data_IF_721789531404
#
_entry.id   IF_721789531404
#
_cell.length_a   1.000
_cell.length_b   1.000
_cell.length_c   1.000
_cell.angle_alpha   90.00
_cell.angle_beta   90.00
_cell.angle_gamma   90.00
#
_symmetry.space_group_name_H-M   'P 1'
#
loop_
_entity.id
_entity.type
_entity.pdbx_description
1 polymer ?
#
# COMPACT_ATOMS: atom_id res chain seq x y z
N UNK A 1 -5.53 -17.02 1.39
CA UNK A 1 -3.95 -16.68 2.12
C UNK A 1 -2.61 -17.05 1.82
N UNK A 2 -2.80 -18.39 1.71
CA UNK A 2 -1.49 -18.67 2.21
C UNK A 2 -0.24 -18.99 0.35
N UNK A 3 -0.95 -19.81 -0.39
CA UNK A 3 -0.46 -20.16 -1.56
C UNK A 3 0.02 -19.44 -2.36
N UNK A 4 -0.94 -18.41 -2.63
CA UNK A 4 -0.90 -17.86 -4.18
C UNK A 4 -0.94 -16.40 -3.12
N UNK A 5 -0.79 -15.60 -1.75
CA UNK A 5 -0.86 -14.35 -1.46
C UNK A 5 0.31 -13.72 -1.44
N UNK A 6 1.98 -14.93 -1.52
CA UNK A 6 3.18 -13.92 -1.58
C UNK A 6 3.31 -13.29 -3.22
N UNK A 7 3.23 -12.29 -2.91
CA UNK A 7 3.23 -11.25 -3.75
C UNK A 7 4.68 -11.25 -4.04
N UNK A 8 5.52 -11.49 -5.46
CA UNK A 8 6.63 -11.30 -5.74
C UNK A 8 7.80 -12.39 -5.72
N UNK A 9 7.42 -13.59 -5.71
CA UNK A 9 8.39 -14.97 -5.04
C UNK A 9 7.93 -15.64 -6.61
N UNK A 10 8.25 -15.34 -7.40
CA UNK A 10 8.17 -16.47 -8.69
C UNK A 10 8.69 -17.98 -9.11
N UNK A 11 9.88 -18.16 -8.60
CA UNK A 11 10.45 -19.69 -8.12
C UNK A 11 9.90 -20.15 -7.60
N UNK A 12 9.18 -19.65 -6.05
CA UNK A 12 9.05 -20.52 -5.04
C UNK A 12 7.25 -20.80 -5.55
N UNK A 13 6.60 -19.66 -6.14
CA UNK A 13 5.52 -19.97 -6.54
C UNK A 13 5.12 -20.96 -7.53
N UNK A 14 5.61 -21.10 -8.29
CA UNK A 14 5.77 -22.39 -9.62
C UNK A 14 5.48 -23.58 -9.05
N UNK A 15 6.99 -23.59 -8.12
CA UNK A 15 7.32 -24.67 -7.83
C UNK A 15 6.33 -25.13 -6.73
N UNK A 16 5.78 -24.33 -6.13
CA UNK A 16 4.11 -24.84 -5.00
C UNK A 16 3.55 -25.59 -6.12
N UNK A 17 2.67 -25.23 -7.33
CA UNK A 17 2.23 -25.45 -8.32
C UNK A 17 2.33 -26.69 -8.62
N UNK A 18 3.72 -26.33 -8.94
CA UNK A 18 4.58 -28.27 -10.00
C UNK A 18 3.99 -29.47 -8.56
N UNK A 19 4.36 -29.04 -7.30
CA UNK A 19 4.60 -30.09 -5.75
C UNK A 19 2.96 -30.71 -6.20
N UNK A 20 1.93 -29.05 -5.83
CA UNK A 20 0.36 -30.13 -5.85
C UNK A 20 -0.21 -30.37 -7.62
N UNK A 21 0.24 -30.46 -8.42
CA UNK A 21 0.08 -31.05 -9.87
C UNK A 21 0.80 -32.69 -9.78
N UNK A 22 1.79 -32.82 -9.76
CA UNK A 22 2.37 -34.54 -9.04
C UNK A 22 1.20 -34.63 -8.15
N UNK A 23 0.87 -34.27 -6.77
CA UNK A 23 0.17 -34.78 -6.04
C UNK A 23 -1.02 -35.28 -6.46
N UNK A 24 -1.87 -34.37 -7.36
CA UNK A 24 -2.94 -34.42 -8.04
C UNK A 24 -2.94 -35.46 -8.97
N UNK A 25 -1.72 -35.57 -9.66
CA UNK A 25 -1.62 -36.39 -10.51
C UNK A 25 -1.82 -38.32 -10.01
N UNK A 26 -0.81 -38.18 -8.60
CA UNK A 26 -0.20 -39.34 -7.88
C UNK A 26 -1.77 -39.93 -7.41
N UNK A 27 -2.63 -38.85 -7.38
CA UNK A 27 -3.88 -39.01 -6.40
C UNK A 27 -5.29 -40.11 -7.60
N UNK A 28 -4.81 -39.20 -8.68
CA UNK A 28 -5.73 -40.04 -10.00
C UNK A 28 -5.49 -41.60 -10.03
N UNK A 29 -4.12 -41.44 -10.00
CA UNK A 29 -2.94 -42.99 -10.28
C UNK A 29 -3.17 -43.90 -9.04
N UNK A 30 -3.58 -43.38 -7.97
CA UNK A 30 -3.84 -44.16 -6.41
C UNK A 30 -2.95 -44.20 -6.35
N UNK A 31 -1.27 -43.51 -6.72
CA UNK A 31 -0.22 -43.64 -6.18
C UNK A 31 0.37 -42.35 -4.98
N UNK A 32 -0.68 -41.93 -4.90
CA UNK A 32 -0.20 -40.36 -4.03
C UNK A 32 0.25 -40.87 -2.33
N UNK A 33 0.98 -40.38 -1.73
CA UNK A 33 1.42 -40.68 -0.34
C UNK A 33 0.13 -39.83 0.29
N UNK A 34 0.68 -40.09 1.88
CA UNK A 34 -0.83 -39.52 2.66
C UNK A 34 -0.36 -37.88 2.74
N UNK A 35 1.04 -37.76 2.86
CA UNK A 35 1.31 -35.78 2.90
C UNK A 35 1.22 -35.43 1.72
N UNK A 36 1.40 -36.01 0.43
CA UNK A 36 0.67 -35.04 -0.91
C UNK A 36 -1.07 -35.28 -0.97
N UNK A 37 -1.64 -36.01 -0.38
CA UNK A 37 -3.03 -36.08 -0.59
C UNK A 37 -2.94 -35.41 0.59
N UNK A 38 -3.04 -34.90 2.03
CA UNK A 38 -2.86 -33.81 2.23
C UNK A 38 -2.80 -32.38 1.98
N UNK A 39 -1.92 -32.48 1.33
CA UNK A 39 -1.51 -30.45 0.94
C UNK A 39 -2.46 -30.72 -0.39
N UNK A 40 -2.78 -31.74 -1.02
CA UNK A 40 -4.08 -31.24 -2.11
C UNK A 40 -5.00 -31.03 -1.67
N UNK A 41 -5.33 -31.94 -1.10
CA UNK A 41 -7.17 -31.43 -0.28
C UNK A 41 -7.10 -29.92 0.13
N UNK A 42 -5.95 -29.44 1.29
CA UNK A 42 -5.94 -28.08 1.73
C UNK A 42 -6.03 -27.01 1.15
N UNK A 43 -4.73 -27.26 -0.29
CA UNK A 43 -4.83 -26.72 -1.68
C UNK A 43 -6.57 -26.39 -1.94
N UNK A 44 -6.75 -27.58 -2.71
CA UNK A 44 -8.32 -27.51 -3.19
C UNK A 44 -9.37 -26.68 -2.47
N UNK A 45 -9.56 -26.56 -0.26
CA UNK A 45 -10.53 -26.19 0.00
C UNK A 45 -9.75 -24.19 0.01
N UNK A 46 -8.52 -24.40 0.18
CA UNK A 46 -8.02 -22.58 0.03
C UNK A 46 -8.58 -22.18 -1.44
N UNK A 47 -8.32 -22.84 -2.25
CA UNK A 47 -9.08 -22.16 -3.34
C UNK A 47 -10.69 -21.62 -3.52
N UNK A 48 -11.08 -22.90 -3.45
CA UNK A 48 -13.26 -23.19 -2.79
C UNK A 48 -12.67 -22.25 -2.33
N UNK A 49 -12.43 -21.98 -0.84
CA UNK A 49 -12.78 -20.04 -0.24
C UNK A 49 -12.47 -19.43 -0.84
N UNK A 50 -11.38 -19.11 -1.47
CA UNK A 50 -11.11 -17.83 -2.13
C UNK A 50 -12.22 -17.65 -3.09
N UNK A 51 -12.70 -18.44 -4.01
CA UNK A 51 -13.65 -18.51 -5.23
C UNK A 51 -15.07 -18.26 -4.61
N UNK A 52 -15.31 -18.66 -3.44
CA UNK A 52 -16.60 -18.22 -2.74
C UNK A 52 -16.59 -16.92 -2.10
N UNK A 53 -15.72 -16.61 -2.03
CA UNK A 53 -15.36 -14.93 -1.28
C UNK A 53 -15.58 -14.14 -2.35
N UNK A 54 -16.06 -14.51 -3.65
CA UNK A 54 -16.40 -13.79 -4.39
C UNK A 54 -15.61 -13.42 -5.78
N UNK A 55 -16.43 -12.74 -7.19
CA UNK A 55 -15.53 -11.64 -7.86
C UNK A 55 -14.41 -10.72 -7.42
N UNK A 56 -13.27 -10.92 -7.73
CA UNK A 56 -12.05 -9.79 -7.68
C UNK A 56 -11.66 -9.44 -8.21
N UNK A 57 -11.72 -9.50 -9.81
CA UNK A 57 -11.11 -8.88 -10.39
C UNK A 57 -11.97 -7.27 -11.20
N UNK A 58 -11.17 -6.85 -11.44
CA UNK A 58 -11.86 -5.35 -12.21
C UNK A 58 -12.98 -5.58 -12.89
N UNK A 59 -13.95 -4.45 -12.80
CA UNK A 59 -15.35 -4.75 -14.30
C UNK A 59 -14.90 -4.57 -15.75
N UNK A 60 -13.37 -5.12 -16.22
CA UNK A 60 -12.96 -5.33 -17.46
C UNK A 60 -13.84 -6.54 -17.14
N UNK A 61 -14.51 -6.49 -18.64
CA UNK A 61 -15.50 -7.66 -19.12
C UNK A 61 -14.25 -8.94 -19.88
N UNK A 62 -13.04 -8.73 -19.98
CA UNK A 62 -12.52 -9.73 -20.81
C UNK A 62 -11.84 -10.33 -19.41
N UNK A 63 -11.36 -9.52 -18.42
CA UNK A 63 -10.49 -10.06 -17.24
C UNK A 63 -11.79 -10.77 -16.07
N UNK A 64 -13.13 -10.18 -16.31
CA UNK A 64 -14.01 -10.60 -15.83
C UNK A 64 -14.08 -11.97 -16.13
N UNK A 65 -14.96 -12.04 -17.46
CA UNK A 65 -14.43 -13.41 -18.11
C UNK A 65 -13.33 -14.61 -18.17
N UNK A 66 -12.43 -14.30 -18.18
CA UNK A 66 -11.44 -14.96 -17.79
C UNK A 66 -11.61 -15.94 -16.29
N UNK A 67 -12.02 -14.63 -15.26
CA UNK A 67 -11.60 -15.24 -14.27
C UNK A 67 -13.05 -16.14 -14.06
N UNK A 68 -14.06 -16.51 -14.59
CA UNK A 68 -15.63 -17.08 -14.88
C UNK A 68 -14.64 -18.20 -15.75
N UNK A 69 -14.34 -18.37 -16.73
CA UNK A 69 -13.80 -19.35 -16.91
C UNK A 69 -13.11 -19.96 -16.65
N UNK A 70 -11.73 -20.02 -16.05
CA UNK A 70 -10.80 -20.61 -15.14
C UNK A 70 -12.07 -20.97 -13.78
N UNK A 71 -12.67 -20.29 -12.80
CA UNK A 71 -13.14 -20.91 -11.98
C UNK A 71 -14.68 -22.38 -12.66
N UNK A 72 -15.15 -22.17 -13.76
CA UNK A 72 -15.84 -23.26 -14.52
C UNK A 72 -14.77 -24.70 -14.45
N UNK A 73 -13.41 -24.75 -15.26
CA UNK A 73 -12.65 -25.53 -15.11
C UNK A 73 -12.47 -25.72 -13.83
N UNK A 74 -11.91 -24.99 -13.30
CA UNK A 74 -11.14 -25.53 -11.92
C UNK A 74 -12.41 -26.24 -10.85
N UNK A 75 -13.62 -26.32 -11.13
CA UNK A 75 -14.75 -27.12 -10.49
C UNK A 75 -14.63 -28.54 -11.13
N UNK A 76 -14.23 -28.16 -12.77
CA UNK A 76 -13.83 -29.64 -12.84
C UNK A 76 -12.80 -30.60 -12.61
N UNK A 77 -11.90 -29.64 -12.65
CA UNK A 77 -11.06 -30.43 -11.81
C UNK A 77 -10.85 -31.03 -10.73
N UNK A 78 -11.85 -30.07 -9.39
CA UNK A 78 -11.71 -30.61 -8.41
C UNK A 78 -12.84 -31.41 -8.31
N UNK A 79 -14.21 -31.92 -8.82
CA UNK A 79 -15.06 -33.06 -9.22
C UNK A 79 -13.94 -34.04 -9.80
N UNK A 80 -13.08 -34.31 -10.30
CA UNK A 80 -12.03 -35.44 -11.10
C UNK A 80 -11.43 -35.41 -9.62
N UNK A 81 -10.49 -34.44 -8.90
CA UNK A 81 -10.05 -35.30 -7.73
C UNK A 81 -10.37 -35.79 -6.92
N UNK A 82 -12.11 -35.75 -6.41
CA UNK A 82 -12.86 -35.68 -5.55
C UNK A 82 -13.72 -36.83 -5.59
N UNK A 83 -13.74 -37.38 -7.52
CA UNK A 83 -14.74 -38.57 -8.13
C UNK A 83 -14.51 -39.78 -6.60
N UNK A 84 -15.35 -40.91 -6.60
CA UNK A 84 -15.02 -41.91 -6.93
C UNK A 84 -14.55 -42.38 -7.84
N UNK A 85 -13.78 -43.80 -7.45
CA UNK A 85 -12.90 -44.35 -8.71
C UNK A 85 -14.06 -44.99 -9.73
N UNK A 86 -14.89 -45.40 -9.29
CA UNK A 86 -16.15 -45.28 -10.36
C UNK A 86 -16.54 -44.73 -11.42
N UNK A 87 -16.30 -43.47 -11.29
CA UNK A 87 -16.59 -42.14 -12.25
C UNK A 87 -15.49 -41.01 -12.51
N UNK A 88 -13.98 -41.47 -12.15
CA UNK A 88 -12.82 -41.05 -12.59
C UNK A 88 -12.60 -41.18 -13.89
N UNK A 89 -12.46 -41.67 -14.50
CA UNK A 89 -12.81 -41.39 -16.04
C UNK A 89 -13.55 -41.15 -16.87
N UNK A 90 -14.63 -40.57 -16.45
CA UNK A 90 -15.60 -39.82 -16.80
C UNK A 90 -15.79 -38.73 -16.45
N UNK A 91 -15.51 -38.31 -15.75
CA UNK A 91 -14.73 -36.85 -15.09
C UNK A 91 -13.87 -36.42 -15.57
N UNK A 92 -12.43 -37.14 -15.91
CA UNK A 92 -11.61 -37.04 -16.54
C UNK A 92 -11.97 -36.35 -17.93
N UNK A 93 -12.54 -37.14 -18.15
CA UNK A 93 -12.78 -36.78 -20.04
C UNK A 93 -13.60 -35.49 -19.91
N UNK A 94 -14.96 -35.35 -19.14
CA UNK A 94 -15.17 -34.27 -18.99
C UNK A 94 -14.33 -32.77 -18.70
N UNK A 95 -13.10 -32.79 -17.77
CA UNK A 95 -12.19 -32.25 -17.81
C UNK A 95 -11.25 -31.28 -18.90
N UNK A 96 -10.86 -32.67 -19.50
CA UNK A 96 -9.83 -32.49 -20.62
C UNK A 96 -11.39 -31.97 -21.41
N UNK A 97 -12.11 -32.53 -22.19
CA UNK A 97 -13.13 -31.59 -22.59
C UNK A 97 -13.02 -29.60 -22.18
N UNK A 98 -13.34 -29.49 -20.78
CA UNK A 98 -13.48 -28.32 -20.85
C UNK A 98 -12.25 -27.47 -20.90
N UNK A 99 -11.04 -27.95 -20.55
CA UNK A 99 -9.81 -27.31 -20.84
C UNK A 99 -9.77 -26.43 -22.22
N UNK A 100 -10.35 -27.92 -22.94
CA UNK A 100 -10.10 -27.15 -24.93
C UNK A 100 -11.31 -26.05 -25.45
N UNK A 101 -12.72 -26.53 -25.08
CA UNK A 101 -13.94 -25.47 -24.74
C UNK A 101 -13.53 -23.86 -24.18
N UNK A 102 -12.89 -24.05 -23.02
CA UNK A 102 -12.85 -22.94 -22.64
C UNK A 102 -11.53 -22.16 -22.82
N UNK A 103 -10.80 -22.90 -23.27
CA UNK A 103 -9.34 -22.45 -24.27
C UNK A 103 -8.32 -22.09 -22.93
N UNK A 104 -7.76 -22.53 -22.07
CA UNK A 104 -7.89 -21.92 -21.10
C UNK A 104 -6.40 -21.32 -21.15
N UNK A 105 -5.47 -22.08 -21.92
CA UNK A 105 -4.26 -21.68 -22.10
C UNK A 105 -3.96 -20.22 -22.97
N UNK A 106 -4.95 -20.13 -24.08
CA UNK A 106 -5.55 -19.12 -24.73
C UNK A 106 -6.11 -17.53 -23.91
N UNK A 107 -6.69 -18.12 -22.65
CA UNK A 107 -7.12 -17.16 -21.71
C UNK A 107 -6.55 -16.71 -20.77
N UNK A 108 -5.48 -17.69 -19.87
CA UNK A 108 -4.19 -17.16 -19.52
C UNK A 108 -3.02 -16.50 -20.09
N UNK A 109 -2.75 -16.32 -21.47
CA UNK A 109 -1.67 -15.69 -22.52
C UNK A 109 -2.94 -14.45 -22.61
N UNK A 110 -3.87 -14.48 -22.65
CA UNK A 110 -4.56 -12.98 -22.95
C UNK A 110 -4.46 -12.21 -21.43
N UNK A 111 -5.24 -12.41 -20.22
CA UNK A 111 -4.75 -12.61 -19.23
C UNK A 111 -3.60 -11.43 -18.67
N UNK A 112 -2.29 -12.42 -18.91
CA UNK A 112 -1.01 -12.15 -19.50
C UNK A 112 -0.81 -11.18 -20.08
N UNK A 113 -1.26 -11.27 -21.43
CA UNK A 113 -0.73 -9.96 -22.08
C UNK A 113 -1.76 -8.40 -21.60
N UNK A 114 -3.05 -8.61 -21.21
CA UNK A 114 -3.85 -7.69 -20.87
C UNK A 114 -2.72 -6.65 -19.47
N UNK A 115 -2.71 -7.37 -18.65
CA UNK A 115 -1.89 -6.99 -17.18
C UNK A 115 -0.37 -6.06 -17.85
N UNK A 116 0.35 -7.06 -18.95
CA UNK A 116 1.34 -6.00 -19.65
C UNK A 116 1.45 -5.04 -20.41
N UNK A 117 -0.08 -4.94 -20.99
CA UNK A 117 -0.84 -3.74 -22.19
C UNK A 117 0.28 -4.63 -23.09
N UNK A 118 0.29 -6.02 -23.75
CA UNK A 118 1.25 -6.27 -25.07
C UNK A 118 0.52 -6.07 -26.06
N UNK A 119 0.05 -5.56 -27.14
CA UNK A 119 -1.12 -5.58 -28.57
C UNK A 119 -0.63 -5.75 -29.67
N UNK A 120 -0.91 -6.64 -30.95
CA UNK A 120 -0.32 -6.49 -32.10
C UNK A 120 -0.36 -4.88 -32.31
N UNK A 121 -1.03 -4.14 -32.87
CA UNK A 121 -1.49 -2.99 -33.12
C UNK A 121 -0.83 -1.52 -32.45
N UNK A 122 -0.61 -1.65 -30.89
CA UNK A 122 -0.49 -0.30 -30.38
C UNK A 122 0.05 -0.91 -29.11
N UNK A 123 0.89 0.33 -28.21
CA UNK A 123 0.67 0.27 -26.60
C UNK A 123 -0.58 -0.21 -25.81
N UNK A 124 -1.41 -0.48 -25.56
CA UNK A 124 -2.35 -0.42 -24.73
C UNK A 124 -2.12 0.14 -23.10
N UNK A 125 -2.53 0.87 -22.67
CA UNK A 125 -2.48 0.63 -21.05
C UNK A 125 -2.61 -0.55 -20.70
N UNK A 126 -1.72 -0.53 -19.29
CA UNK A 126 -1.81 -1.67 -18.79
C UNK A 126 -3.34 -1.91 -18.03
N UNK A 127 -3.72 -3.45 -17.55
CA UNK A 127 -4.58 -3.38 -16.70
C UNK A 127 -4.40 -2.29 -15.62
N UNK A 128 -2.89 -2.80 -14.78
CA UNK A 128 -2.43 -2.17 -13.74
C UNK A 128 -2.45 -0.62 -13.99
N UNK A 129 -2.01 0.11 -15.09
CA UNK A 129 -2.25 1.58 -14.94
C UNK A 129 -3.24 1.78 -15.24
N UNK A 130 -4.45 1.32 -15.84
CA UNK A 130 -5.81 1.80 -15.81
C UNK A 130 -6.44 1.68 -14.54
N UNK A 131 -6.38 0.40 -13.77
CA UNK A 131 -6.66 0.71 -12.24
C UNK A 131 -6.17 1.91 -11.24
N UNK A 132 -4.18 2.35 -11.78
CA UNK A 132 -4.31 3.63 -10.94
C UNK A 132 -5.12 4.83 -11.49
N UNK A 133 -5.43 4.88 -13.05
CA UNK A 133 -5.93 6.31 -13.82
C UNK A 133 -7.52 6.03 -13.50
N UNK A 134 -8.16 5.32 -12.95
CA UNK A 134 -9.69 4.88 -13.01
C UNK A 134 -10.27 4.84 -11.52
N UNK A 135 -9.26 4.68 -10.79
CA UNK A 135 -9.63 4.26 -9.06
C UNK A 135 -8.73 4.88 -7.90
N UNK A 136 -7.90 5.36 -8.80
CA UNK A 136 -6.62 6.00 -8.03
C UNK A 136 -5.88 4.92 -6.31
N UNK A 137 -5.98 3.82 -6.48
CA UNK A 137 -5.57 3.14 -5.73
C UNK A 137 -4.69 3.10 -4.12
N UNK A 138 -5.05 2.42 -2.98
CA UNK A 138 -4.36 3.19 -2.08
C UNK A 138 -2.85 1.76 -2.06
N UNK A 139 -1.76 2.13 -1.84
CA UNK A 139 -0.84 1.01 -2.26
C UNK A 139 -1.33 -0.37 -1.79
N UNK A 140 -2.49 -0.68 -0.52
CA UNK A 140 -2.43 -1.81 0.34
C UNK A 140 -3.61 -2.56 -0.89
N UNK A 141 -4.32 -1.03 -1.28
CA UNK A 141 -5.71 -1.78 -2.14
C UNK A 141 -5.09 -2.24 -3.54
N UNK A 142 -3.94 -1.67 -4.09
CA UNK A 142 -2.88 -2.50 -5.82
C UNK A 142 -2.35 -3.56 -5.10
N UNK A 143 -1.82 -4.06 -4.12
CA UNK A 143 -1.11 -5.12 -3.17
C UNK A 143 -2.38 -6.45 -3.14
N UNK A 144 -3.60 -6.33 -2.85
CA UNK A 144 -4.87 -6.98 -2.85
C UNK A 144 -4.97 -7.24 -4.23
N UNK A 145 -4.87 -6.67 -5.18
CA UNK A 145 -5.51 -6.56 -6.22
C UNK A 145 -4.36 -7.65 -7.00
N UNK A 146 -3.39 -7.19 -6.89
CA UNK A 146 -2.08 -8.44 -7.94
C UNK A 146 -2.09 -9.80 -7.08
N UNK A 147 -2.69 -9.82 -5.61
CA UNK A 147 -2.87 -10.84 -5.12
C UNK A 147 -3.88 -11.97 -5.72
N UNK A 148 -5.05 -10.83 -5.76
CA UNK A 148 -6.13 -11.78 -6.79
C UNK A 148 -5.84 -11.88 -8.45
N UNK A 149 -5.15 -11.58 -9.07
CA UNK A 149 -4.45 -11.82 -10.47
C UNK A 149 -3.67 -12.96 -10.12
N UNK A 150 -2.64 -12.91 -9.22
CA UNK A 150 -2.24 -14.38 -8.72
C UNK A 150 -2.64 -15.30 -8.40
N UNK A 151 -4.07 -15.07 -7.47
CA UNK A 151 -4.79 -16.34 -7.49
C UNK A 151 -5.42 -17.24 -8.83
N UNK A 152 -5.49 -16.10 -9.35
CA UNK A 152 -6.69 -16.24 -10.92
C UNK A 152 -5.60 -17.30 -11.37
N UNK A 153 -4.89 -16.18 -12.10
CA UNK A 153 -3.45 -17.10 -12.86
C UNK A 153 -3.24 -17.75 -11.90
N UNK A 154 -3.19 -18.50 -10.76
CA UNK A 154 -2.37 -19.87 -10.37
C UNK A 154 -3.47 -20.62 -10.41
N UNK A 155 -4.86 -20.57 -10.33
CA UNK A 155 -6.12 -21.54 -10.33
C UNK A 155 -5.90 -21.61 -11.72
N UNK A 156 -5.94 -21.17 -13.06
CA UNK A 156 -5.75 -21.28 -14.55
C UNK A 156 -4.37 -22.10 -14.63
N UNK A 157 -3.18 -22.06 -14.07
CA UNK A 157 -1.81 -22.61 -14.57
C UNK A 157 -1.96 -24.13 -13.77
N UNK A 158 -2.86 -24.26 -12.80
CA UNK A 158 -3.35 -25.75 -12.23
C UNK A 158 -3.62 -25.81 -13.15
N UNK A 159 -5.22 -25.95 -13.82
CA UNK A 159 -5.57 -26.48 -14.65
C UNK A 159 -5.21 -27.28 -15.71
N UNK A 160 -3.95 -26.16 -16.16
CA UNK A 160 -3.21 -25.93 -17.52
C UNK A 160 -2.07 -27.22 -17.36
N UNK A 161 -1.49 -27.01 -16.18
CA UNK A 161 -0.43 -27.99 -15.60
C UNK A 161 -1.07 -29.43 -15.21
N UNK A 162 -1.87 -29.23 -14.72
CA UNK A 162 -2.58 -30.80 -14.85
C UNK A 162 -3.14 -31.37 -15.87
N UNK A 163 -3.69 -30.71 -17.12
CA UNK A 163 -4.21 -31.10 -18.16
C UNK A 163 -2.99 -30.95 -19.33
N UNK A 164 -1.94 -31.04 -18.76
CA UNK A 164 -0.37 -31.25 -19.65
C UNK A 164 -0.23 -32.14 -19.60
N UNK A 165 -0.21 -32.75 -17.82
CA UNK A 165 0.16 -33.86 -17.35
C UNK A 165 -0.34 -35.32 -17.66
N UNK A 166 -1.72 -34.83 -17.64
CA UNK A 166 -2.84 -36.17 -18.22
C UNK A 166 -2.88 -36.27 -19.47
N UNK A 167 -2.34 -35.57 -20.73
CA UNK A 167 -2.07 -35.61 -22.03
C UNK A 167 -0.54 -36.22 -22.45
N UNK A 168 0.26 -36.04 -21.38
CA UNK A 168 1.48 -36.31 -21.98
C UNK A 168 2.37 -35.17 -22.56
N UNK A 169 1.86 -33.79 -22.79
CA UNK A 169 2.36 -32.56 -22.22
C UNK A 169 3.63 -32.72 -21.47
N UNK A 170 4.98 -31.75 -22.31
CA UNK A 170 6.10 -31.52 -21.56
C UNK A 170 5.87 -30.22 -20.48
N UNK A 171 5.10 -31.25 -19.58
CA UNK A 171 5.12 -30.07 -18.16
C UNK A 171 6.29 -29.23 -17.57
N UNK A 172 7.43 -29.70 -17.80
CA UNK A 172 8.35 -29.03 -17.25
C UNK A 172 8.54 -27.34 -18.19
N UNK A 173 8.41 -27.94 -19.48
CA UNK A 173 8.62 -26.75 -20.92
C UNK A 173 7.93 -26.04 -20.48
N UNK A 174 6.52 -26.24 -20.45
CA UNK A 174 5.04 -25.26 -20.40
C UNK A 174 5.79 -24.12 -18.79
N UNK A 175 6.26 -25.48 -17.87
CA UNK A 175 6.30 -24.14 -16.14
C UNK A 175 7.49 -23.76 -16.68
N UNK A 176 8.62 -23.52 -17.45
CA UNK A 176 9.70 -22.79 -17.72
C UNK A 176 9.33 -21.86 -18.27
N UNK A 177 8.41 -21.75 -19.37
CA UNK A 177 7.56 -20.51 -20.07
C UNK A 177 6.78 -19.46 -19.22
N UNK A 178 6.41 -20.28 -18.55
CA UNK A 178 5.52 -19.31 -17.23
C UNK A 178 6.36 -19.11 -16.30
N UNK A 179 7.44 -19.53 -15.84
CA UNK A 179 8.30 -18.91 -15.19
C UNK A 179 8.64 -17.37 -15.09
N UNK A 180 9.37 -17.63 -16.55
CA UNK A 180 9.83 -16.29 -16.96
C UNK A 180 8.62 -15.23 -17.05
N UNK A 181 7.39 -15.44 -17.86
CA UNK A 181 6.36 -14.84 -18.12
C UNK A 181 5.89 -14.02 -16.61
N UNK A 182 5.80 -14.88 -15.40
CA UNK A 182 5.40 -14.54 -13.77
C UNK A 182 6.63 -13.53 -13.15
N UNK A 183 7.88 -13.76 -13.89
CA UNK A 183 9.14 -12.85 -13.31
C UNK A 183 9.23 -11.76 -13.71
N UNK A 184 8.41 -11.94 -15.08
CA UNK A 184 8.42 -10.00 -15.75
C UNK A 184 6.78 -9.84 -15.19
N UNK A 185 5.75 -10.42 -15.11
CA UNK A 185 4.71 -9.99 -14.37
C UNK A 185 5.03 -9.13 -13.17
N UNK A 186 5.77 -9.97 -12.03
CA UNK A 186 5.98 -9.61 -10.68
C UNK A 186 6.87 -8.16 -10.65
N UNK A 187 7.46 -7.67 -11.48
CA UNK A 187 8.54 -6.63 -12.02
C UNK A 187 7.43 -5.32 -12.01
N UNK A 188 6.50 -5.51 -13.24
CA UNK A 188 5.86 -4.36 -13.69
C UNK A 188 4.52 -4.42 -12.33
N UNK A 189 3.70 -5.37 -11.91
CA UNK A 189 3.27 -5.39 -10.76
C UNK A 189 4.11 -4.42 -9.34
N UNK A 190 5.35 -4.79 -9.34
CA UNK A 190 6.46 -3.89 -7.82
C UNK A 190 6.61 -2.39 -8.57
N UNK A 191 6.74 -2.35 -9.67
CA UNK A 191 6.36 -0.75 -10.20
C UNK A 191 5.38 -0.43 -10.20
N UNK A 192 4.54 -0.58 -10.53
CA UNK A 192 3.32 -0.05 -10.43
C UNK A 192 2.72 -0.08 -8.98
N UNK A 193 2.80 -0.77 -8.14
CA UNK A 193 2.84 -0.88 -6.41
C UNK A 193 3.45 0.06 -5.82
N UNK A 194 4.38 0.77 -6.34
CA UNK A 194 5.78 1.68 -6.27
C UNK A 194 4.89 3.28 -6.99
N UNK A 195 4.55 3.33 -8.22
CA UNK A 195 3.75 4.31 -8.78
C UNK A 195 2.69 5.32 -7.89
N UNK A 196 1.77 3.81 -6.67
CA UNK A 196 0.72 4.42 -5.89
C UNK A 196 1.45 5.27 -5.16
N UNK A 197 2.74 5.51 -4.71
CA UNK A 197 2.99 6.13 -3.78
C UNK A 197 3.07 7.88 -4.55
N UNK A 198 2.95 7.55 -5.74
CA UNK A 198 3.20 9.33 -6.81
C UNK A 198 2.12 9.95 -5.99
N UNK A 199 1.08 9.19 -5.74
CA UNK A 199 -0.14 10.48 -5.60
C UNK A 199 -0.58 10.26 -3.68
N UNK A 200 0.55 9.78 -3.18
CA UNK A 200 -0.24 9.51 -1.90
C UNK A 200 -0.66 11.05 -0.73
N UNK A 201 -0.10 11.98 -1.51
CA UNK A 201 -0.35 13.56 -0.31
C UNK A 201 -1.86 13.66 -0.90
N UNK A 202 -2.16 13.47 -1.79
CA UNK A 202 -3.38 14.35 -2.42
C UNK A 202 -4.89 13.13 -1.71
N UNK A 203 -4.08 11.96 -1.41
CA UNK A 203 -5.21 10.27 -0.99
C UNK A 203 -4.84 11.14 0.32
N UNK A 204 -3.93 11.63 0.94
CA UNK A 204 -3.73 11.58 2.39
C UNK A 204 -4.48 12.98 2.86
N UNK A 205 -4.57 14.08 2.18
CA UNK A 205 -5.24 14.85 2.46
C UNK A 205 -6.77 15.05 2.21
N UNK A 206 -7.14 14.49 0.92
CA UNK A 206 -8.61 13.95 1.40
C UNK A 206 -8.95 13.16 2.02
N UNK A 207 -8.67 11.79 2.53
CA UNK A 207 -8.66 11.47 4.23
C UNK A 207 -8.88 12.05 5.17
N UNK A 208 -7.77 13.10 5.43
CA UNK A 208 -8.15 14.32 6.42
C UNK A 208 -9.43 15.09 6.36
N UNK A 209 -9.49 15.57 4.90
CA UNK A 209 -10.83 16.25 4.97
C UNK A 209 -12.38 15.45 5.10
N UNK A 210 -12.30 14.13 4.76
CA UNK A 210 -12.98 13.41 4.74
C UNK A 210 -13.47 13.52 6.18
N UNK A 211 -12.26 12.93 6.87
CA UNK A 211 -12.71 12.55 8.60
C UNK A 211 -12.99 13.95 9.23
N UNK A 212 -12.46 15.26 9.25
CA UNK A 212 -12.82 16.05 10.21
C UNK A 212 -14.51 16.50 10.41
N UNK A 213 -15.47 16.69 9.01
CA UNK A 213 -16.68 17.04 9.39
C UNK A 213 -17.47 15.92 9.74
N UNK A 214 -17.14 14.56 10.07
CA UNK A 214 -17.63 12.97 10.33
C UNK A 214 -17.13 13.36 11.59
N UNK A 215 -16.29 13.59 12.21
CA UNK A 215 -15.65 13.65 13.60
C UNK A 215 -15.33 15.18 14.52
N UNK A 216 -16.34 16.10 14.43
CA UNK A 216 -16.18 17.42 15.10
C UNK A 216 -16.07 17.26 16.53
N UNK A 217 -16.96 16.30 17.02
CA UNK A 217 -17.56 15.97 18.72
C UNK A 217 -15.58 15.83 19.38
N UNK A 218 -15.11 15.21 18.71
CA UNK A 218 -13.61 14.67 19.25
C UNK A 218 -12.85 15.86 19.57
N UNK A 219 -12.21 15.27 21.13
CA UNK A 219 -11.33 16.45 21.34
C UNK A 219 -10.22 16.41 20.09
N UNK A 220 -9.46 17.59 19.98
CA UNK A 220 -7.93 17.42 19.28
C UNK A 220 -7.14 16.51 19.69
N UNK A 221 -6.72 16.23 20.75
CA UNK A 221 -5.81 14.82 20.75
C UNK A 221 -6.56 13.65 20.25
N UNK A 222 -8.13 13.20 20.38
CA UNK A 222 -8.49 12.32 19.51
C UNK A 222 -8.53 12.25 18.55
N UNK A 223 -8.90 13.36 17.77
CA UNK A 223 -8.34 13.93 16.01
C UNK A 223 -7.04 13.20 15.83
N UNK A 224 -6.28 13.79 16.55
CA UNK A 224 -4.93 13.69 16.01
C UNK A 224 -4.39 12.03 16.32
N UNK A 225 -4.37 11.44 17.24
CA UNK A 225 -4.53 10.17 17.29
C UNK A 225 -5.65 9.25 16.49
N UNK A 226 -6.89 9.76 15.91
CA UNK A 226 -7.55 8.71 15.27
C UNK A 226 -6.92 9.15 13.38
N UNK A 227 -6.74 10.19 13.47
CA UNK A 227 -6.13 10.61 12.20
C UNK A 227 -4.71 9.95 11.78
N UNK A 228 -4.05 10.09 12.96
CA UNK A 228 -2.38 9.13 13.24
C UNK A 228 -2.65 7.66 12.87
N UNK A 229 -4.10 7.04 13.15
CA UNK A 229 -4.37 5.89 12.91
C UNK A 229 -4.57 5.45 11.36
N UNK A 230 -5.48 6.25 10.87
CA UNK A 230 -5.90 6.39 9.54
C UNK A 230 -4.41 6.31 8.67
N UNK A 231 -3.43 7.58 9.02
CA UNK A 231 -1.95 7.52 8.30
C UNK A 231 -1.08 6.19 8.24
N UNK A 232 -1.11 5.47 9.61
CA UNK A 232 -0.50 4.39 9.91
C UNK A 232 -1.24 3.61 8.91
N UNK A 233 -2.00 3.58 8.94
CA UNK A 233 -3.09 2.31 8.16
C UNK A 233 -2.76 2.18 6.04
N UNK A 234 -2.89 3.14 6.16
CA UNK A 234 -2.87 3.67 4.62
C UNK A 234 -1.86 3.39 4.17
N UNK A 235 -0.91 4.29 4.59
CA UNK A 235 0.88 4.84 4.28
C UNK A 235 1.82 4.05 4.97
N UNK A 236 1.41 3.10 5.41
CA UNK A 236 2.79 2.02 6.02
C UNK A 236 3.82 2.43 6.09
N UNK A 237 4.29 3.15 4.71
CA UNK A 237 5.61 2.80 4.27
C UNK A 237 6.54 4.65 4.85
N UNK A 238 5.59 5.23 5.22
CA UNK A 238 5.72 6.57 6.20
C UNK A 238 5.86 6.07 7.75
N UNK A 239 6.87 7.23 8.11
CA UNK A 239 6.41 8.28 9.29
C UNK A 239 5.44 9.34 9.52
N UNK A 240 4.56 9.52 10.79
CA UNK A 240 4.03 10.20 10.64
C UNK A 240 3.91 10.88 11.81
N UNK A 241 3.96 12.13 11.75
CA UNK A 241 3.56 12.85 12.90
C UNK A 241 2.30 14.00 12.38
N UNK A 242 0.93 13.86 13.37
CA UNK A 242 -0.29 14.58 13.66
C UNK A 242 -0.33 15.59 14.49
N UNK A 243 -0.51 16.73 14.24
CA UNK A 243 -0.82 17.95 15.17
C UNK A 243 -2.24 18.43 14.94
N UNK A 244 -2.55 18.69 15.40
CA UNK A 244 -4.25 19.71 15.63
C UNK A 244 -4.25 20.75 16.48
N UNK A 245 -4.58 21.57 16.05
CA UNK A 245 -4.74 23.13 16.27
C UNK A 245 -5.67 23.79 16.50
N UNK A 246 -6.36 24.72 17.38
CA UNK A 246 -7.59 25.46 17.07
C UNK A 246 -7.09 26.98 18.23
N UNK A 247 -7.43 27.67 17.40
CA UNK A 247 -7.91 28.29 16.00
C UNK A 247 -7.27 27.92 15.03
N UNK A 248 -7.36 28.56 14.11
CA UNK A 248 -6.59 28.09 12.51
C UNK A 248 -5.15 29.50 12.35
N UNK A 249 -4.20 29.02 12.55
CA UNK A 249 -3.28 30.21 12.49
C UNK A 249 -2.30 29.51 11.47
N UNK A 250 -1.78 30.81 10.96
CA UNK A 250 -0.54 30.72 10.41
C UNK A 250 0.04 28.99 10.00
N UNK A 251 0.27 28.53 9.11
CA UNK A 251 1.27 27.25 9.10
C UNK A 251 2.70 27.61 9.04
N UNK A 252 3.58 27.68 10.25
CA UNK A 252 4.61 27.62 9.95
C UNK A 252 5.44 26.72 10.57
N UNK A 253 5.58 25.86 9.18
CA UNK A 253 6.20 24.82 8.49
C UNK A 253 7.06 24.75 7.37
N UNK A 254 7.86 24.38 7.56
CA UNK A 254 9.10 24.06 6.34
C UNK A 254 9.61 22.10 6.31
N UNK A 255 9.55 21.80 4.87
CA UNK A 255 9.93 20.45 4.67
C UNK A 255 8.74 19.73 3.83
N UNK A 256 8.74 18.23 4.19
CA UNK A 256 7.66 17.48 4.61
C UNK A 256 6.35 17.56 5.38
N UNK A 257 5.55 18.24 4.50
CA UNK A 257 4.16 18.41 5.32
C UNK A 257 2.99 18.11 4.64
N UNK A 258 1.83 17.64 5.13
CA UNK A 258 0.46 18.07 4.37
C UNK A 258 -0.28 19.07 5.56
N UNK A 259 -1.13 20.14 5.22
CA UNK A 259 -2.19 20.85 5.55
C UNK A 259 -2.89 20.96 5.02
N UNK A 260 -3.82 20.77 6.16
CA UNK A 260 -5.50 20.58 5.85
C UNK A 260 -6.47 21.29 6.74
N UNK A 261 -7.35 22.52 6.63
CA UNK A 261 -8.13 23.42 7.36
C UNK A 261 -9.60 22.64 7.39
N UNK A 262 -9.89 22.30 8.35
CA UNK A 262 -11.32 22.22 8.77
C UNK A 262 -12.24 23.70 8.69
N UNK A 263 -13.76 23.25 8.79
CA UNK A 263 -14.47 24.17 8.54
C UNK A 263 -14.77 24.84 9.87
N UNK A 264 -14.70 24.28 10.69
CA UNK A 264 -14.36 24.93 12.19
C UNK A 264 -13.38 25.63 12.81
N UNK A 265 -12.56 25.82 11.66
CA UNK A 265 -11.38 26.39 11.99
C UNK A 265 -10.15 25.88 12.66
N UNK A 266 -10.48 24.08 12.57
CA UNK A 266 -9.32 23.46 12.82
C UNK A 266 -8.66 22.87 11.95
N UNK A 267 -7.22 23.42 12.42
CA UNK A 267 -6.16 23.44 11.68
C UNK A 267 -5.33 21.72 12.04
N UNK A 268 -5.12 20.72 10.89
CA UNK A 268 -4.30 19.61 10.63
C UNK A 268 -3.41 20.06 9.98
N UNK A 269 -2.02 19.42 10.87
CA UNK A 269 -0.99 19.19 9.66
C UNK A 269 0.24 18.00 10.42
N UNK A 270 -0.01 17.03 8.84
CA UNK A 270 1.00 16.19 9.18
C UNK A 270 1.99 16.05 8.43
N UNK A 271 3.19 15.93 9.21
CA UNK A 271 4.52 15.86 9.26
C UNK A 271 4.96 13.95 8.44
N UNK A 272 5.82 13.97 7.65
CA UNK A 272 5.57 12.53 6.92
C UNK A 272 7.55 12.40 6.26
N UNK A 273 8.26 11.33 6.73
CA UNK A 273 9.56 10.95 6.20
C UNK A 273 9.66 9.50 6.16
N UNK A 274 9.68 8.80 5.09
CA UNK A 274 9.99 7.72 4.50
C UNK A 274 11.15 7.11 5.12
N UNK A 275 12.23 7.42 5.07
CA UNK A 275 13.64 7.48 5.85
C UNK A 275 14.13 8.32 7.17
N UNK A 276 13.31 8.10 8.21
CA UNK A 276 13.89 9.20 9.16
C UNK A 276 14.94 9.18 9.56
N UNK A 277 15.87 10.45 9.51
CA UNK A 277 17.32 10.47 10.08
C UNK A 277 17.75 10.89 11.19
N UNK A 278 18.54 10.16 11.86
CA UNK A 278 18.95 10.63 13.23
C UNK A 278 19.20 12.23 13.65
N UNK A 279 18.28 13.05 14.37
CA UNK A 279 18.47 14.40 14.52
C UNK A 279 20.21 14.76 15.54
N UNK A 280 20.46 15.52 14.54
CA UNK A 280 22.13 15.83 15.63
C UNK A 280 21.13 17.11 16.95
N UNK A 281 20.90 16.10 18.28
CA UNK A 281 20.35 17.10 19.38
C UNK A 281 21.40 17.97 19.52
N UNK A 282 22.88 17.78 19.61
CA UNK A 282 23.38 18.79 20.00
C UNK A 282 23.32 20.14 19.75
N UNK A 283 23.66 20.22 18.16
CA UNK A 283 23.13 20.89 17.27
C UNK A 283 22.01 21.99 17.29
N UNK A 284 20.95 20.87 17.51
CA UNK A 284 19.40 21.72 17.35
C UNK A 284 19.10 22.25 19.08
N UNK A 285 19.99 22.15 19.63
CA UNK A 285 19.48 22.45 21.05
C UNK A 285 20.57 23.93 21.29
N UNK A 286 21.89 24.06 20.66
CA UNK A 286 22.46 24.67 20.01
C UNK A 286 21.52 25.79 19.56
N UNK A 287 20.71 25.89 18.26
CA UNK A 287 20.21 26.68 17.95
C UNK A 287 19.51 27.34 18.63
N UNK A 288 18.69 26.59 19.36
CA UNK A 288 16.63 26.87 20.23
C UNK A 288 17.88 27.23 21.20
N UNK A 289 19.16 27.16 21.83
CA UNK A 289 19.46 28.33 22.86
C UNK A 289 19.89 29.15 22.81
N UNK A 290 20.59 29.47 21.27
CA UNK A 290 20.72 30.72 20.87
C UNK A 290 19.70 31.86 20.47
N UNK A 291 18.58 31.22 20.35
CA UNK A 291 17.23 31.81 20.27
C UNK A 291 16.62 31.70 21.33
N UNK A 292 16.80 31.35 22.57
CA UNK A 292 15.60 31.62 23.57
C UNK A 292 16.50 32.80 24.43
N UNK A 293 17.98 32.25 24.31
CA UNK A 293 18.97 33.70 25.05
C UNK A 293 19.88 34.52 24.71
N UNK A 294 19.75 34.68 23.03
CA UNK A 294 20.42 35.91 22.08
C UNK A 294 19.49 36.31 21.01
N UNK A 295 18.03 36.42 21.22
CA UNK A 295 17.07 37.26 20.44
C UNK A 295 17.65 38.29 20.29
N UNK A 296 18.35 39.41 19.35
CA UNK A 296 18.73 40.49 19.67
C UNK A 296 16.88 41.04 19.81
N UNK A 297 16.84 42.33 20.36
CA UNK A 297 16.01 43.11 20.56
C UNK A 297 15.09 43.38 19.72
N UNK A 298 13.71 43.17 19.29
CA UNK A 298 13.50 43.01 17.55
C UNK A 298 13.21 44.55 17.13
N UNK A 299 13.35 44.72 16.30
CA UNK A 299 13.55 46.31 15.25
C UNK A 299 12.69 47.11 15.71
N UNK A 300 12.47 48.15 15.95
CA UNK A 300 11.69 49.19 16.53
C UNK A 300 10.50 49.27 15.96
N UNK A 301 10.55 49.03 14.71
CA UNK A 301 9.00 48.89 13.35
C UNK A 301 8.36 47.58 14.48
N UNK A 302 8.90 46.47 14.78
CA UNK A 302 8.27 45.27 15.17
C UNK A 302 8.14 45.63 16.48
N UNK A 303 8.63 46.47 17.34
CA UNK A 303 8.05 46.75 18.69
C UNK A 303 6.47 47.16 18.41
N UNK A 304 6.67 48.56 17.56
CA UNK A 304 5.43 49.19 17.47
C UNK A 304 4.24 47.88 16.74
N UNK A 305 4.78 46.99 16.10
CA UNK A 305 3.42 46.30 15.83
C UNK A 305 3.29 45.31 16.94
N UNK A 306 4.07 45.15 17.95
CA UNK A 306 3.45 44.23 19.20
C UNK A 306 2.92 44.54 19.81
N UNK A 307 3.06 46.44 20.44
CA UNK A 307 2.26 46.78 20.56
C UNK A 307 0.91 47.14 20.28
N UNK A 308 0.69 47.30 19.26
CA UNK A 308 0.02 47.31 17.94
C UNK A 308 -1.05 46.22 18.50
N UNK A 309 -0.74 44.85 17.80
CA UNK A 309 -1.43 43.45 18.03
C UNK A 309 -0.20 42.54 19.13
N UNK A 310 -1.07 42.58 20.22
CA UNK A 310 0.02 41.42 21.16
C UNK A 310 -0.06 39.93 20.46
N UNK A 311 -0.99 39.59 19.98
CA UNK A 311 -0.56 38.07 18.71
C UNK A 311 0.15 38.57 18.05
N UNK A 312 0.78 39.59 17.58
CA UNK A 312 2.28 39.68 16.61
C UNK A 312 3.14 39.07 17.09
N UNK A 313 3.55 39.25 18.37
CA UNK A 313 4.77 38.73 18.88
C UNK A 313 5.12 37.32 18.79
N UNK A 314 3.70 37.04 18.89
CA UNK A 314 3.96 35.14 18.96
C UNK A 314 4.25 34.27 17.68
N UNK A 315 3.62 35.06 16.82
CA UNK A 315 4.22 34.77 15.50
C UNK A 315 5.48 35.40 15.11
N UNK A 316 5.74 36.19 15.27
CA UNK A 316 7.32 36.48 14.77
C UNK A 316 8.17 35.82 15.28
N UNK A 317 7.98 35.68 16.91
CA UNK A 317 9.16 34.60 17.13
C UNK A 317 8.63 33.13 16.92
N UNK A 318 7.78 32.26 16.29
CA UNK A 318 7.74 30.97 15.82
C UNK A 318 8.20 31.27 14.28
N UNK A 319 7.94 32.66 13.70
CA UNK A 319 8.74 32.64 12.24
C UNK A 319 10.33 32.91 12.29
N UNK A 320 10.69 33.12 13.53
CA UNK A 320 11.99 33.13 13.30
C UNK A 320 12.27 32.12 13.81
N UNK A 321 12.08 31.39 14.70
CA UNK A 321 12.17 29.72 15.30
C UNK A 321 12.49 29.39 14.17
N UNK A 322 11.46 29.15 13.39
CA UNK A 322 11.36 28.28 11.57
C UNK A 322 12.61 28.57 11.21
N UNK A 323 12.78 29.88 10.49
CA UNK A 323 13.39 30.24 9.64
C UNK A 323 15.46 30.18 10.02
N UNK A 324 16.11 30.15 11.70
CA UNK A 324 17.08 30.21 12.29
C UNK A 324 17.53 28.25 12.09
N UNK A 325 16.48 27.24 12.37
CA UNK A 325 16.08 26.15 12.56
C UNK A 325 15.94 25.95 10.92
N UNK A 326 15.52 25.98 10.19
CA UNK A 326 15.61 25.81 8.68
C UNK A 326 17.00 26.04 8.28
N UNK A 327 17.73 27.19 8.74
CA UNK A 327 18.98 27.57 7.71
C UNK A 327 20.24 26.83 8.40
N UNK A 328 19.77 26.42 9.86
CA UNK A 328 20.83 25.51 10.82
C UNK A 328 20.63 24.21 10.50
N UNK A 329 19.43 23.75 10.25
CA UNK A 329 19.46 21.96 10.31
C UNK A 329 19.71 21.43 8.82
N UNK A 330 19.75 22.24 7.58
CA UNK A 330 19.39 21.88 6.19
C UNK A 330 19.13 21.36 5.64
N UNK A 331 19.08 21.06 4.72
CA UNK A 331 17.84 19.73 4.03
C UNK A 331 17.27 18.47 4.50
N UNK A 332 16.35 17.88 4.26
CA UNK A 332 15.83 16.56 4.68
C UNK A 332 15.41 16.56 6.32
N UNK A 333 15.73 17.85 6.91
CA UNK A 333 14.93 17.87 8.62
C UNK A 333 13.43 18.72 7.97
N UNK A 334 11.96 18.31 8.70
CA UNK A 334 11.03 19.23 8.64
C UNK A 334 10.47 19.86 9.86
N UNK A 335 10.18 21.24 9.90
CA UNK A 335 9.96 21.94 11.39
C UNK A 335 8.78 22.63 11.56
N UNK A 336 8.28 22.50 12.33
CA UNK A 336 6.58 23.06 12.44
C UNK A 336 6.99 23.62 13.74
N UNK A 337 6.89 24.99 13.75
CA UNK A 337 6.46 25.81 14.88
C UNK A 337 5.15 26.14 15.08
N UNK A 338 4.86 26.21 16.25
CA UNK A 338 3.46 26.92 16.98
C UNK A 338 3.58 27.76 17.80
N UNK A 339 2.53 28.79 17.63
CA UNK A 339 2.05 29.52 18.94
C UNK A 339 1.57 29.29 19.74
N UNK A 340 2.16 28.91 21.06
CA UNK A 340 1.87 28.05 22.41
C UNK A 340 1.80 26.51 22.22
N UNK A 341 1.14 25.71 23.11
CA UNK A 341 1.11 24.27 23.65
C UNK A 341 1.04 23.64 21.74
N UNK A 342 0.98 22.94 21.43
CA UNK A 342 0.53 21.93 20.57
C UNK A 342 0.67 20.33 21.02
N UNK A 343 -0.71 19.84 21.17
CA UNK A 343 -0.56 18.40 20.58
C UNK A 343 -0.14 17.27 19.41
N UNK A 344 0.90 16.08 19.72
CA UNK A 344 0.90 15.48 18.87
C UNK A 344 1.25 14.30 18.82
N UNK A 345 0.62 13.42 17.96
CA UNK A 345 0.53 11.93 18.13
C UNK A 345 1.65 11.31 16.71
N UNK A 346 2.44 10.40 16.94
CA UNK A 346 3.04 10.12 15.72
C UNK A 346 4.16 8.24 15.90
N UNK A 347 4.55 8.08 14.97
CA UNK A 347 5.46 6.90 15.08
C UNK A 347 7.05 7.40 14.56
N UNK A 348 7.10 8.39 14.87
CA UNK A 348 8.67 8.78 14.29
C UNK A 348 9.41 8.31 15.60
N UNK A 349 11.04 7.43 14.83
CA UNK A 349 11.93 7.29 16.10
C UNK A 349 12.74 8.19 17.20
N UNK A 350 12.52 8.06 17.88
CA UNK A 350 12.73 9.26 19.22
C UNK A 350 14.21 9.92 18.47
N UNK A 351 15.16 8.98 18.08
CA UNK A 351 16.22 9.51 17.62
C UNK A 351 16.00 10.65 16.42
N UNK A 352 14.70 10.68 15.90
CA UNK A 352 14.77 11.33 14.46
C UNK A 352 13.38 12.58 14.81
N UNK A 353 13.06 12.91 16.26
CA UNK A 353 11.99 13.33 16.90
C UNK A 353 12.71 14.30 17.81
N UNK A 354 12.18 15.86 17.47
CA UNK A 354 12.83 16.58 18.94
C UNK A 354 11.26 17.69 18.69
N UNK A 355 10.54 17.67 19.98
CA UNK A 355 9.92 18.12 20.63
C UNK A 355 9.89 19.18 21.55
N UNK A 356 10.24 20.43 21.39
CA UNK A 356 10.59 21.50 22.47
C UNK A 356 9.65 22.81 22.66
N UNK A 357 8.87 22.83 23.53
CA UNK A 357 8.84 23.89 24.29
C UNK A 357 9.17 25.37 24.12
N UNK A 358 9.03 26.42 23.70
CA UNK A 358 10.44 27.13 24.14
C UNK A 358 9.72 28.37 25.06
N UNK A 359 10.76 29.41 25.78
CA UNK A 359 10.07 30.33 26.79
C UNK A 359 10.86 31.58 26.10
N UNK A 360 10.30 32.19 25.87
CA UNK A 360 10.57 33.98 26.14
C UNK A 360 10.09 35.05 26.66
N UNK A 361 10.63 35.55 26.74
CA UNK A 361 9.92 36.94 27.60
C UNK A 361 9.06 37.67 26.85
N UNK A 362 8.77 37.24 25.47
CA UNK A 362 7.61 37.73 24.89
C UNK A 362 6.57 37.03 24.43
N UNK A 363 6.65 35.81 24.19
CA UNK A 363 6.21 34.77 23.95
C UNK A 363 6.45 33.41 24.44
N UNK A 364 5.25 32.01 24.33
CA UNK A 364 5.67 30.90 24.74
C UNK A 364 5.01 29.94 23.26
N UNK A 365 6.16 29.29 22.59
CA UNK A 365 5.37 28.16 21.60
C UNK A 365 6.29 27.21 21.77
N UNK A 366 5.71 26.03 20.60
CA UNK A 366 6.23 24.60 20.77
C UNK A 366 6.87 24.49 19.31
N UNK A 367 7.61 24.32 19.33
CA UNK A 367 9.01 23.50 17.70
C UNK A 367 8.99 22.14 18.33
N UNK A 368 8.45 21.40 16.59
CA UNK A 368 8.58 19.97 16.27
C UNK A 368 9.33 19.50 14.97
N UNK A 369 10.65 19.32 15.74
CA UNK A 369 11.79 18.91 14.44
C UNK A 369 11.47 17.23 13.99
N UNK A 370 11.46 16.95 12.52
CA UNK A 370 11.35 15.42 12.28
C UNK A 370 12.79 15.64 11.42
N UNK A 371 13.74 14.77 11.55
CA UNK A 371 15.17 14.12 10.61
C UNK A 371 14.64 13.17 9.42
#
# INVERSE_FOLDING_TARGET
MALFGKVWESGTYLQSINAIVMGLVAQIKSLATAEELELVKKTLESIDKELAAGKGLMRDMDVTRCEDDISVVYQQLASVVRAEKSYSDKEREVFLEYVREYKIDRQLNALYNRLLGVSVLADQITLLQQVIRDHHPRRWEMIAFCQKINFVLGTGLLCLFFHGSLTGRDTQLMMSRWTDKMTVLYRRMEDTSKDCAAYFKEQAQEDVKKFLPANEDLTDQEKAAAIFKIMEKNYDWLRWSVMVSHPPGEVLVKGSYISVQGECGTQVVLCYSENPVSLDKGKTHQLIGDLEWKIPNPPPDVYANIEADPGYAKRYLAQRMLQKLSEGLGKGVTIHTVPGKLEMTGNFPPASCVLYEYKHRMALGTVCIFG
#
